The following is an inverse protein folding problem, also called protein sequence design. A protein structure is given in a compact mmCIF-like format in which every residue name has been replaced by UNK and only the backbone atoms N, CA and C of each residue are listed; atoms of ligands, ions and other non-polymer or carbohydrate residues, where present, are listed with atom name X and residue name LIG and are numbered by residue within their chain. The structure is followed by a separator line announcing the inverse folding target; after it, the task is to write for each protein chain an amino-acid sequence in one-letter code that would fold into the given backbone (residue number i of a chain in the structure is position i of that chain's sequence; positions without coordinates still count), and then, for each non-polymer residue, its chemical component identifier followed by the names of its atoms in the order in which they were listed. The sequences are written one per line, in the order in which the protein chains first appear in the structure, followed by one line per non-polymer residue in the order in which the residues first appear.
data_IF_028760784332
#
_entry.id   IF_028760784332
#
_cell.length_a   1.000
_cell.length_b   1.000
_cell.length_c   1.000
_cell.angle_alpha   90.00
_cell.angle_beta   90.00
_cell.angle_gamma   90.00
#
_symmetry.space_group_name_H-M   'P 1'
#
loop_
_entity.id
_entity.type
_entity.pdbx_description
1 polymer ?
#
# COMPACT_ATOMS: atom_id res chain seq x y z
N UNK A 1 -26.93 -42.37 49.38
CA UNK A 1 -25.18 -42.75 50.56
C UNK A 1 -24.67 -41.43 50.90
N UNK A 2 -25.00 -40.79 52.11
CA UNK A 2 -23.82 -39.93 52.30
C UNK A 2 -22.46 -40.28 52.30
N UNK A 3 -21.78 -40.23 51.83
CA UNK A 3 -19.74 -40.04 52.09
C UNK A 3 -20.11 -39.66 53.40
N UNK A 4 -18.98 -40.67 53.92
CA UNK A 4 -18.20 -40.26 55.25
C UNK A 4 -17.35 -38.71 55.20
N UNK A 5 -17.72 -37.79 56.17
CA UNK A 5 -16.86 -36.73 56.28
C UNK A 5 -15.55 -37.20 56.08
N UNK A 6 -14.80 -38.06 57.36
CA UNK A 6 -13.88 -38.72 57.36
C UNK A 6 -13.12 -39.05 56.07
N UNK A 7 -13.87 -39.97 55.33
CA UNK A 7 -13.15 -40.63 54.01
C UNK A 7 -13.33 -39.55 52.90
N UNK A 8 -14.29 -38.36 53.21
CA UNK A 8 -14.15 -37.46 52.07
C UNK A 8 -12.52 -36.46 52.00
N UNK A 9 -12.23 -36.21 53.46
CA UNK A 9 -11.15 -35.57 54.20
C UNK A 9 -10.03 -36.47 53.64
N UNK A 10 -9.76 -37.92 54.20
CA UNK A 10 -9.10 -38.63 53.62
C UNK A 10 -8.49 -38.40 51.77
N UNK A 11 -9.42 -38.85 51.52
CA UNK A 11 -9.49 -38.18 49.96
C UNK A 11 -8.72 -37.11 49.22
N UNK A 12 -9.69 -35.54 50.24
CA UNK A 12 -8.58 -34.47 49.86
C UNK A 12 -7.21 -34.73 49.96
N UNK A 13 -6.87 -35.07 50.96
CA UNK A 13 -5.13 -35.23 51.53
C UNK A 13 -4.38 -35.89 50.67
N UNK A 14 -5.22 -36.74 49.52
CA UNK A 14 -4.00 -37.02 48.48
C UNK A 14 -3.82 -36.66 47.38
N UNK A 15 -4.83 -35.74 47.38
CA UNK A 15 -3.80 -34.74 46.25
C UNK A 15 -2.57 -33.78 46.88
N UNK A 16 -1.69 -33.90 45.78
CA UNK A 16 -0.77 -32.90 45.75
C UNK A 16 -1.07 -31.76 45.02
N UNK A 17 -1.44 -30.59 45.83
CA UNK A 17 -1.62 -29.14 44.98
C UNK A 17 0.20 -28.47 45.31
N UNK A 18 0.30 -28.70 43.41
CA UNK A 18 1.43 -27.82 43.16
C UNK A 18 1.15 -26.50 43.89
N UNK A 19 1.84 -25.78 44.61
CA UNK A 19 1.58 -23.95 45.15
C UNK A 19 2.21 -23.16 43.99
N UNK A 20 2.69 -23.42 42.60
CA UNK A 20 2.67 -22.70 41.81
C UNK A 20 1.59 -23.53 40.15
N UNK A 21 0.65 -23.50 40.57
CA UNK A 21 -0.62 -23.78 39.65
C UNK A 21 -0.28 -22.27 38.75
N UNK A 22 -0.45 -22.29 37.26
CA UNK A 22 -0.61 -21.25 36.16
C UNK A 22 -1.90 -20.96 36.73
N UNK A 23 -2.30 -19.10 36.62
CA UNK A 23 -3.76 -18.80 37.23
C UNK A 23 -4.64 -19.34 35.90
N UNK A 24 -5.80 -19.58 36.38
CA UNK A 24 -6.32 -20.72 34.99
C UNK A 24 -7.59 -19.41 34.47
N UNK A 25 -7.10 -18.34 35.10
CA UNK A 25 -8.01 -17.14 34.75
C UNK A 25 -6.44 -16.60 34.43
N UNK A 26 -6.00 -16.39 33.31
CA UNK A 26 -4.94 -15.04 32.88
C UNK A 26 -5.98 -14.00 32.57
N UNK A 27 -5.33 -12.94 32.76
CA UNK A 27 -5.67 -11.18 32.56
C UNK A 27 -6.75 -11.54 31.80
N UNK A 28 -8.09 -10.92 31.78
CA UNK A 28 -9.32 -10.74 30.82
C UNK A 28 -8.79 -10.22 29.56
N UNK A 29 -8.52 -10.50 28.70
CA UNK A 29 -7.86 -9.95 27.28
C UNK A 29 -9.51 -9.80 26.33
N UNK A 30 -10.12 -8.92 26.16
CA UNK A 30 -10.94 -8.97 25.59
C UNK A 30 -10.60 -9.69 24.27
N UNK A 31 -10.88 -11.20 24.03
CA UNK A 31 -10.95 -11.66 22.93
C UNK A 31 -11.59 -10.68 21.94
N UNK A 32 -10.96 -9.92 21.06
CA UNK A 32 -11.79 -9.22 19.74
C UNK A 32 -11.71 -10.27 19.08
N UNK A 33 -12.89 -10.51 18.73
CA UNK A 33 -13.14 -11.83 17.37
C UNK A 33 -13.21 -10.86 15.91
N UNK A 34 -11.86 -10.41 15.56
CA UNK A 34 -11.40 -9.74 14.45
C UNK A 34 -11.41 -10.61 13.59
N UNK A 35 -11.67 -10.79 12.28
CA UNK A 35 -12.12 -12.19 11.83
C UNK A 35 -11.37 -12.38 10.80
N UNK A 36 -10.43 -11.32 11.06
CA UNK A 36 -8.75 -11.21 10.44
C UNK A 36 -8.00 -10.44 10.83
N UNK A 37 -7.29 -10.94 12.12
CA UNK A 37 -6.06 -10.27 12.41
C UNK A 37 -5.21 -10.95 12.19
N UNK A 38 -4.29 -10.52 11.19
CA UNK A 38 -3.31 -10.58 10.24
C UNK A 38 -1.97 -9.52 10.69
N UNK A 39 -2.82 -8.31 12.19
CA UNK A 39 -1.88 -7.73 12.67
C UNK A 39 -1.48 -8.46 14.58
N UNK A 40 -0.68 -8.11 14.27
CA UNK A 40 -0.24 -8.56 15.99
C UNK A 40 0.37 -7.11 17.32
N UNK A 41 -0.82 -7.36 17.59
CA UNK A 41 -1.01 -6.00 19.06
C UNK A 41 0.54 -5.43 19.12
N UNK A 42 1.90 -6.53 19.80
CA UNK A 42 2.93 -6.42 20.15
C UNK A 42 4.10 -6.96 19.24
N UNK A 43 3.43 -6.75 18.04
CA UNK A 43 4.78 -6.94 16.62
C UNK A 43 5.20 -8.43 16.96
N UNK A 44 4.78 -9.13 16.87
CA UNK A 44 5.37 -10.62 17.08
C UNK A 44 6.48 -10.63 18.05
N UNK A 45 7.12 -9.51 19.12
CA UNK A 45 7.92 -9.58 19.87
C UNK A 45 8.54 -11.42 20.49
N UNK A 46 7.46 -11.25 20.97
CA UNK A 46 7.37 -12.83 21.70
C UNK A 46 7.69 -14.20 21.35
N UNK A 47 7.74 -14.04 20.16
CA UNK A 47 8.55 -15.45 18.62
C UNK A 47 9.53 -15.98 19.59
N UNK A 48 10.01 -15.23 19.63
CA UNK A 48 11.61 -15.41 20.51
C UNK A 48 11.68 -15.78 21.70
N UNK A 49 10.68 -15.60 22.63
CA UNK A 49 10.12 -16.39 23.72
C UNK A 49 9.77 -18.10 23.51
N UNK A 50 9.16 -18.33 22.14
CA UNK A 50 8.03 -19.30 22.08
C UNK A 50 9.32 -20.40 21.38
N UNK A 51 10.69 -20.14 21.13
CA UNK A 51 11.89 -21.16 20.10
C UNK A 51 11.03 -21.24 18.40
N UNK A 52 10.35 -20.77 17.92
CA UNK A 52 9.51 -20.99 17.12
C UNK A 52 10.72 -20.61 15.75
N UNK A 53 10.87 -21.58 14.38
CA UNK A 53 11.52 -21.28 13.35
C UNK A 53 11.06 -20.62 12.57
N UNK A 54 10.09 -18.89 13.42
CA UNK A 54 9.34 -17.98 12.34
C UNK A 54 9.94 -16.94 13.00
N UNK A 55 11.27 -16.73 13.17
CA UNK A 55 11.74 -15.42 13.60
C UNK A 55 12.02 -14.66 12.72
N UNK A 56 12.96 -15.23 11.97
CA UNK A 56 12.83 -14.29 10.10
C UNK A 56 11.60 -14.12 9.43
N UNK A 57 10.76 -14.71 9.97
CA UNK A 57 9.37 -14.51 8.47
C UNK A 57 8.61 -13.18 9.79
N UNK A 58 8.71 -13.42 11.20
CA UNK A 58 8.02 -12.05 11.83
C UNK A 58 8.99 -10.74 11.71
N UNK A 59 10.23 -10.78 11.56
CA UNK A 59 11.06 -9.75 11.43
C UNK A 59 10.65 -9.51 9.92
N UNK A 60 10.18 -10.43 9.03
CA UNK A 60 10.36 -9.56 7.86
C UNK A 60 8.80 -8.66 7.89
N UNK A 61 7.75 -9.30 8.35
CA UNK A 61 6.18 -8.51 8.80
C UNK A 61 6.77 -7.50 9.52
N UNK A 62 7.36 -7.50 10.87
CA UNK A 62 7.30 -6.23 11.06
C UNK A 62 7.98 -5.26 9.99
N UNK A 63 9.02 -5.42 9.45
CA UNK A 63 9.54 -4.26 8.63
C UNK A 63 8.58 -3.65 7.21
N UNK A 64 7.83 -4.81 7.01
CA UNK A 64 7.05 -4.47 5.86
C UNK A 64 5.77 -3.55 6.62
N UNK A 65 5.31 -3.70 7.81
CA UNK A 65 4.02 -3.11 8.45
C UNK A 65 4.45 -1.97 8.91
N UNK A 66 6.21 -1.48 9.45
CA UNK A 66 6.64 -0.17 9.67
C UNK A 66 6.88 0.15 8.14
N UNK A 67 6.87 0.05 7.26
CA UNK A 67 7.07 0.45 5.73
C UNK A 67 5.45 1.06 5.40
N UNK A 68 4.69 0.36 5.76
CA UNK A 68 2.96 0.74 5.56
C UNK A 68 3.19 1.71 6.31
N UNK A 69 3.43 1.48 7.48
CA UNK A 69 2.79 2.73 8.98
C UNK A 69 3.04 4.07 8.12
N UNK A 70 4.64 4.07 8.12
CA UNK A 70 5.52 5.63 7.46
C UNK A 70 5.06 5.85 5.74
N UNK A 71 4.35 4.90 5.25
CA UNK A 71 4.02 5.75 3.85
C UNK A 71 2.87 5.66 3.37
N UNK A 72 1.67 5.40 4.87
CA UNK A 72 0.50 6.35 5.53
C UNK A 72 0.37 7.48 5.85
N UNK A 73 1.41 7.78 6.59
CA UNK A 73 2.07 9.40 7.36
C UNK A 73 2.09 10.19 5.74
N UNK A 74 2.95 10.00 5.11
CA UNK A 74 3.40 9.77 3.63
C UNK A 74 2.06 10.59 2.90
N UNK A 75 1.01 9.19 2.28
CA UNK A 75 -0.09 9.80 2.15
C UNK A 75 -0.90 10.89 2.85
N UNK A 76 -1.13 10.92 3.98
CA UNK A 76 -1.99 12.06 4.60
C UNK A 76 -1.21 13.58 4.46
N UNK A 77 0.51 13.54 4.26
CA UNK A 77 0.69 14.76 4.04
C UNK A 77 0.64 15.25 2.73
N UNK A 78 0.43 14.33 1.51
CA UNK A 78 0.20 14.44 0.17
C UNK A 78 -1.68 15.01 -0.19
N UNK A 79 -2.51 13.93 0.57
CA UNK A 79 -3.77 14.56 1.07
C UNK A 79 -4.39 15.79 1.42
N UNK A 80 -3.70 16.47 2.32
CA UNK A 80 -3.62 17.62 2.89
C UNK A 80 -2.89 18.86 2.43
N UNK A 81 -2.11 18.15 1.26
CA UNK A 81 -0.80 19.61 0.42
C UNK A 81 -2.27 20.38 0.18
N UNK A 82 -2.15 21.60 0.28
CA UNK A 82 -2.73 22.97 -0.50
C UNK A 82 -1.74 23.66 -1.21
N UNK A 83 -1.64 24.51 -2.17
CA UNK A 83 -1.13 25.16 -2.80
C UNK A 83 -0.72 26.49 -1.78
N UNK A 84 0.75 26.04 -1.74
CA UNK A 84 1.24 27.50 -0.72
C UNK A 84 1.49 28.94 -1.95
N UNK A 85 1.84 28.47 -3.35
CA UNK A 85 1.47 29.68 -3.85
C UNK A 85 0.36 30.62 -4.45
N UNK A 86 -0.74 29.97 -4.40
CA UNK A 86 -2.39 30.98 -4.04
C UNK A 86 -2.36 31.61 -2.85
N UNK A 87 -1.37 31.56 -1.63
CA UNK A 87 -1.61 32.28 -0.75
C UNK A 87 -0.24 33.82 -0.73
N UNK A 88 0.41 33.55 -1.99
CA UNK A 88 1.22 34.59 -2.24
C UNK A 88 1.09 35.95 -2.69
N UNK A 89 1.22 36.86 -1.84
CA UNK A 89 0.38 38.68 -2.51
C UNK A 89 1.42 38.55 -4.16
N UNK A 90 0.34 39.41 -5.00
CA UNK A 90 1.37 39.79 -5.94
C UNK A 90 1.30 41.10 -6.03
N UNK A 91 2.45 41.43 -6.00
CA UNK A 91 2.91 42.97 -5.98
C UNK A 91 3.55 43.21 -7.29
N UNK A 92 3.07 44.72 -7.26
CA UNK A 92 3.46 45.68 -8.46
C UNK A 92 4.77 45.41 -8.96
N UNK A 93 5.27 45.94 -10.11
CA UNK A 93 6.50 46.17 -10.51
C UNK A 93 7.17 47.21 -9.97
N UNK A 94 6.76 48.07 -9.10
CA UNK A 94 7.10 48.94 -8.92
C UNK A 94 7.90 49.11 -7.43
N UNK A 95 8.04 47.86 -6.92
CA UNK A 95 8.56 47.46 -5.68
C UNK A 95 9.66 46.65 -5.90
N UNK A 96 10.58 46.66 -6.54
CA UNK A 96 11.43 45.93 -7.20
C UNK A 96 12.86 44.99 -5.94
N UNK A 97 12.37 46.15 -5.09
CA UNK A 97 13.77 45.63 -3.55
C UNK A 97 12.84 44.81 -3.09
N UNK A 98 11.15 44.87 -2.47
CA UNK A 98 10.63 44.34 -1.67
C UNK A 98 9.83 42.90 -2.16
N UNK A 99 10.32 42.78 -3.94
CA UNK A 99 10.61 41.51 -4.78
C UNK A 99 11.38 40.54 -4.38
N UNK A 100 12.87 40.58 -4.35
CA UNK A 100 13.88 40.20 -4.06
C UNK A 100 13.39 39.46 -2.69
N UNK A 101 13.10 40.11 -1.95
CA UNK A 101 12.91 39.62 -0.71
C UNK A 101 11.77 38.63 -0.72
N UNK A 102 10.74 38.92 -1.15
CA UNK A 102 9.67 37.67 -1.23
C UNK A 102 9.68 36.89 -2.22
N UNK A 103 11.00 37.42 -3.23
CA UNK A 103 11.39 35.85 -3.96
C UNK A 103 11.91 34.95 -3.02
N UNK A 104 13.06 35.04 -1.81
CA UNK A 104 13.51 34.38 -1.37
C UNK A 104 12.69 33.64 -0.07
N UNK A 105 11.85 34.41 1.03
CA UNK A 105 10.60 34.34 1.90
C UNK A 105 9.88 33.08 0.98
N UNK A 106 9.42 32.70 -0.58
CA UNK A 106 8.91 32.23 -1.31
C UNK A 106 9.39 30.80 -1.35
N UNK A 107 10.67 31.37 -1.45
CA UNK A 107 11.80 30.03 -2.02
C UNK A 107 11.54 28.98 -0.80
N UNK A 108 12.09 29.59 0.41
CA UNK A 108 12.18 29.45 1.82
C UNK A 108 10.63 28.52 1.87
N UNK A 109 9.36 29.05 1.80
CA UNK A 109 8.38 28.64 2.12
C UNK A 109 8.24 27.32 1.39
N UNK A 110 8.20 27.06 0.06
CA UNK A 110 8.01 26.02 -1.03
C UNK A 110 9.27 24.94 -0.74
N UNK A 111 10.58 25.46 -0.46
CA UNK A 111 11.57 24.32 -0.26
C UNK A 111 11.23 23.56 1.14
N UNK A 112 10.97 24.13 1.78
CA UNK A 112 9.98 23.10 3.15
C UNK A 112 9.17 21.79 2.54
N UNK A 113 8.20 22.33 1.55
CA UNK A 113 6.95 21.80 1.08
C UNK A 113 7.97 20.69 0.03
N UNK A 114 8.59 21.24 -0.74
CA UNK A 114 9.72 20.08 -1.77
C UNK A 114 10.47 19.45 -1.14
N UNK A 115 10.94 19.49 -0.15
CA UNK A 115 11.84 18.68 0.81
C UNK A 115 10.88 17.54 1.41
N UNK A 116 9.45 17.64 1.54
CA UNK A 116 8.76 16.48 2.17
C UNK A 116 8.41 15.38 0.39
N UNK A 117 8.58 16.19 -0.25
CA UNK A 117 8.09 15.48 -1.93
C UNK A 117 9.20 14.92 -2.09
N UNK A 118 10.56 15.39 -2.16
CA UNK A 118 11.98 14.67 -1.94
C UNK A 118 11.95 13.72 -0.64
N UNK A 119 11.57 13.70 0.28
CA UNK A 119 11.21 12.31 1.13
C UNK A 119 10.33 11.29 0.82
N UNK A 120 9.59 11.68 0.41
CA UNK A 120 8.23 10.53 -0.86
C UNK A 120 8.96 10.22 -1.68
N UNK A 121 9.85 10.43 -3.12
CA UNK A 121 10.21 10.20 -3.69
C UNK A 121 11.75 9.24 -2.99
N UNK A 122 12.75 9.68 -2.11
CA UNK A 122 13.54 8.82 -1.68
C UNK A 122 12.75 7.10 -0.84
N UNK A 123 11.63 7.48 -0.35
CA UNK A 123 11.04 7.08 0.43
C UNK A 123 10.65 5.72 -0.24
N UNK A 124 9.83 5.77 -1.10
CA UNK A 124 9.52 5.14 -2.37
C UNK A 124 9.85 4.38 -2.87
N UNK A 125 11.36 4.53 -3.20
CA UNK A 125 12.46 3.85 -3.97
C UNK A 125 13.27 2.57 -3.24
N UNK A 126 13.27 3.40 -1.67
CA UNK A 126 13.95 2.48 -0.49
C UNK A 126 12.61 1.47 -0.86
N UNK A 127 10.92 1.58 -0.35
CA UNK A 127 10.20 0.82 -0.14
C UNK A 127 9.96 -0.25 -1.00
N UNK A 128 9.73 -0.04 -2.83
CA UNK A 128 9.83 -0.63 -3.32
C UNK A 128 11.25 -1.68 -3.82
N UNK A 129 12.03 -0.96 -3.59
CA UNK A 129 13.76 -1.93 -3.53
C UNK A 129 13.38 -2.97 -2.40
N UNK A 130 12.91 -2.69 -1.08
CA UNK A 130 12.42 -3.99 -0.41
C UNK A 130 11.43 -4.58 -0.29
N UNK A 131 10.17 -4.55 -0.75
CA UNK A 131 9.26 -5.51 -1.34
C UNK A 131 9.71 -6.30 -2.23
N UNK A 132 10.12 -5.83 -3.39
CA UNK A 132 10.95 -6.20 -4.24
C UNK A 132 11.78 -7.61 -4.03
N UNK A 133 12.60 -7.10 -2.96
CA UNK A 133 13.85 -8.16 -1.91
C UNK A 133 12.98 -9.24 -1.29
N UNK A 134 11.38 -8.96 -0.56
CA UNK A 134 10.88 -10.02 0.17
C UNK A 134 9.96 -10.82 -0.40
N UNK A 135 9.67 -10.26 -1.76
CA UNK A 135 8.89 -10.82 -2.38
C UNK A 135 10.09 -12.15 -3.13
N UNK A 136 11.24 -12.19 -3.28
CA UNK A 136 12.24 -12.73 -4.15
C UNK A 136 12.44 -13.65 -3.01
N UNK A 137 12.44 -13.68 -1.38
CA UNK A 137 12.41 -14.41 -1.09
C UNK A 137 12.23 -15.88 -0.82
N UNK A 138 10.31 -15.79 -1.35
CA UNK A 138 9.62 -16.83 -0.89
C UNK A 138 10.46 -17.82 -2.44
N UNK A 139 10.79 -17.07 -3.69
CA UNK A 139 11.06 -17.38 -5.04
C UNK A 139 12.14 -18.61 -4.68
N UNK A 140 13.28 -18.68 -3.35
CA UNK A 140 13.80 -19.69 -3.44
C UNK A 140 13.53 -21.31 -2.94
N UNK A 141 14.02 -22.19 -3.77
CA UNK A 141 13.65 -23.36 -3.79
C UNK A 141 13.30 -24.18 -2.44
N UNK A 142 14.01 -23.64 -1.87
CA UNK A 142 13.51 -23.84 -0.34
C UNK A 142 12.66 -23.56 0.53
N UNK A 143 12.43 -21.97 -0.14
CA UNK A 143 10.69 -21.20 0.61
C UNK A 143 9.56 -21.47 -0.23
N UNK A 144 10.15 -22.60 -1.96
CA UNK A 144 8.69 -22.53 -2.35
C UNK A 144 8.00 -23.65 -2.34
N UNK A 145 8.50 -24.38 -1.67
CA UNK A 145 7.28 -25.50 -0.92
C UNK A 145 6.43 -25.06 -0.14
N UNK A 146 6.90 -24.20 0.98
CA UNK A 146 5.54 -23.46 1.97
C UNK A 146 5.16 -22.26 1.94
N UNK A 147 5.68 -21.56 0.61
CA UNK A 147 5.34 -19.90 0.49
C UNK A 147 5.05 -18.95 1.41
N UNK A 148 4.88 -17.83 0.92
CA UNK A 148 4.30 -16.83 2.13
C UNK A 148 2.77 -17.20 2.95
N UNK A 149 3.11 -17.08 4.17
CA UNK A 149 1.84 -17.10 5.26
C UNK A 149 0.80 -16.01 4.78
N UNK A 150 -0.32 -16.21 4.89
CA UNK A 150 -1.44 -15.49 4.42
C UNK A 150 -1.34 -13.95 5.44
N UNK A 151 -0.30 -14.00 6.23
CA UNK A 151 -0.38 -12.51 7.06
C UNK A 151 0.82 -11.70 6.54
N UNK A 152 1.63 -12.84 5.42
CA UNK A 152 2.93 -12.40 4.67
C UNK A 152 2.06 -11.96 3.76
N UNK A 153 1.11 -12.57 2.68
CA UNK A 153 0.43 -12.26 1.95
C UNK A 153 0.20 -10.77 1.71
N UNK A 154 -0.73 -10.21 3.05
CA UNK A 154 -1.24 -9.11 3.82
C UNK A 154 -0.13 -7.67 3.44
N UNK A 155 0.62 -8.23 4.09
CA UNK A 155 1.34 -7.11 4.67
C UNK A 155 2.19 -6.43 3.23
N UNK A 156 2.60 -7.59 2.14
CA UNK A 156 3.01 -7.04 0.62
C UNK A 156 2.33 -6.42 0.12
N UNK A 157 0.49 -7.30 -0.08
CA UNK A 157 -0.74 -6.30 -0.36
C UNK A 157 -1.01 -4.73 0.24
N UNK A 158 -0.65 -4.65 1.47
CA UNK A 158 -0.72 -3.33 2.53
C UNK A 158 0.44 -2.44 2.12
N UNK A 159 1.37 -2.53 1.82
CA UNK A 159 2.77 -2.04 0.83
C UNK A 159 2.68 -1.83 -0.03
N UNK A 160 1.97 -2.28 -1.22
CA UNK A 160 1.77 -2.35 -2.46
C UNK A 160 0.73 -1.20 -2.55
N UNK A 161 -0.35 -1.24 -1.65
CA UNK A 161 -1.54 -0.54 -1.86
C UNK A 161 -1.14 0.54 -1.15
N UNK A 162 -0.18 1.27 -0.32
CA UNK A 162 0.06 2.49 0.05
C UNK A 162 1.26 2.92 -1.37
N UNK A 163 1.66 2.25 -1.76
CA UNK A 163 2.29 2.91 -2.54
C UNK A 163 1.73 3.18 -4.17
N UNK A 164 0.43 2.33 -4.54
CA UNK A 164 -0.24 3.29 -5.41
C UNK A 164 -1.33 3.88 -5.03
N UNK A 165 -1.33 4.03 -3.61
CA UNK A 165 -2.29 5.77 -3.51
C UNK A 165 -1.30 6.95 -3.12
N UNK A 166 0.25 6.24 -2.79
CA UNK A 166 1.05 7.62 -2.69
C UNK A 166 0.50 8.39 -4.32
N UNK A 167 1.01 7.34 -5.68
CA UNK A 167 1.41 7.43 -6.81
C UNK A 167 -0.62 8.37 -7.31
N UNK A 168 -1.60 7.70 -7.26
CA UNK A 168 -3.09 8.62 -7.27
C UNK A 168 -2.93 9.97 -6.51
N UNK A 169 -2.66 10.23 -5.46
CA UNK A 169 -2.70 11.32 -4.94
C UNK A 169 -1.39 12.06 -5.23
N UNK A 170 -0.58 12.00 -5.45
CA UNK A 170 0.28 12.60 -5.98
C UNK A 170 -0.20 13.26 -7.53
N UNK A 171 -0.52 12.40 -8.30
CA UNK A 171 -1.29 12.45 -9.56
C UNK A 171 -2.41 13.37 -9.88
N UNK A 172 -3.36 13.48 -8.58
CA UNK A 172 -4.49 14.15 -8.75
C UNK A 172 -3.96 15.65 -7.61
N UNK A 173 -2.98 15.99 -7.37
CA UNK A 173 -2.70 17.38 -6.62
C UNK A 173 -2.20 18.44 -7.91
N UNK A 174 -2.77 18.39 -8.40
CA UNK A 174 -2.54 19.96 -9.84
C UNK A 174 -2.21 21.18 -8.85
N UNK A 175 -1.97 21.34 -7.59
CA UNK A 175 -1.16 22.43 -6.37
C UNK A 175 0.07 21.85 -6.58
N UNK A 176 0.50 20.61 -6.87
CA UNK A 176 1.77 20.33 -6.38
C UNK A 176 2.87 20.81 -7.80
N UNK A 177 2.51 20.38 -8.91
CA UNK A 177 3.34 20.89 -10.07
C UNK A 177 3.47 22.37 -9.75
N UNK A 178 2.17 22.84 -9.49
CA UNK A 178 2.58 24.58 -10.17
C UNK A 178 2.98 25.08 -8.72
N UNK A 179 3.07 24.36 -7.55
CA UNK A 179 4.15 25.01 -6.60
C UNK A 179 5.61 24.53 -6.87
N UNK A 180 5.79 23.56 -7.45
CA UNK A 180 7.52 23.21 -7.99
C UNK A 180 7.51 24.00 -9.49
N UNK A 181 7.05 24.79 -9.99
CA UNK A 181 6.82 25.47 -10.73
C UNK A 181 8.03 26.92 -10.70
N UNK A 182 7.12 27.49 -9.34
CA UNK A 182 7.13 28.61 -8.41
C UNK A 182 8.50 28.09 -8.17
N UNK A 183 9.19 27.20 -7.35
CA UNK A 183 9.93 27.09 -6.76
C UNK A 183 11.27 26.58 -7.57
N UNK A 184 11.11 26.26 -9.13
CA UNK A 184 12.38 26.21 -9.72
C UNK A 184 12.31 27.92 -9.89
N UNK A 185 11.57 28.64 -10.34
CA UNK A 185 11.68 30.03 -10.85
C UNK A 185 12.21 30.62 -9.53
N UNK A 186 12.21 30.33 -8.35
CA UNK A 186 13.03 31.51 -7.09
C UNK A 186 13.92 31.05 -6.99
N UNK A 187 13.68 29.63 -7.10
CA UNK A 187 15.62 29.54 -6.75
C UNK A 187 16.51 29.39 -7.64
N UNK A 188 16.36 30.10 -9.33
CA UNK A 188 17.03 30.62 -9.96
C UNK A 188 17.52 31.71 -9.56
N UNK A 189 16.33 32.68 -9.27
CA UNK A 189 16.74 33.88 -8.25
C UNK A 189 17.45 34.29 -7.14
N UNK A 190 17.51 33.59 -6.66
CA UNK A 190 17.96 33.31 -5.02
C UNK A 190 19.45 32.05 -4.98
N UNK A 191 19.61 31.60 -6.02
CA UNK A 191 20.71 30.42 -6.08
C UNK A 191 21.98 31.27 -6.55
N UNK A 192 22.11 32.28 -7.26
CA UNK A 192 23.45 32.70 -7.49
C UNK A 192 24.31 32.56 -6.62
N UNK A 193 24.40 32.83 -5.28
CA UNK A 193 25.21 32.92 -4.53
C UNK A 193 25.78 31.86 -3.56
N UNK A 194 25.18 30.65 -4.08
CA UNK A 194 25.34 28.93 -3.40
C UNK A 194 26.54 28.70 -4.22
N UNK A 195 26.81 27.58 -3.52
CA UNK A 195 28.07 27.05 -3.30
C UNK A 195 28.41 25.58 -4.19
N UNK A 196 26.70 24.59 -3.49
CA UNK A 196 26.39 23.82 -4.40
C UNK A 196 25.00 23.64 -5.50
N UNK A 197 25.27 25.06 -6.08
CA UNK A 197 23.95 25.28 -7.15
C UNK A 197 23.94 23.70 -8.45
N UNK A 198 24.75 23.29 -8.42
CA UNK A 198 24.86 22.06 -9.55
C UNK A 198 24.07 20.70 -9.01
N UNK A 199 24.76 20.46 -8.05
CA UNK A 199 23.87 19.50 -7.18
C UNK A 199 22.76 19.42 -6.67
N UNK A 200 22.26 20.37 -6.58
CA UNK A 200 20.39 20.85 -6.07
C UNK A 200 19.83 21.46 -7.37
N UNK A 201 20.55 21.68 -9.03
CA UNK A 201 19.85 21.52 -9.75
C UNK A 201 19.45 20.11 -10.04
N UNK A 202 20.94 19.16 -10.05
CA UNK A 202 20.31 17.66 -10.52
C UNK A 202 18.80 17.25 -9.83
N UNK A 203 19.33 17.44 -8.13
CA UNK A 203 18.33 16.87 -7.33
C UNK A 203 16.66 17.61 -8.05
N UNK A 204 16.59 18.78 -8.58
CA UNK A 204 15.61 19.41 -9.02
C UNK A 204 14.90 18.48 -10.21
N UNK A 205 15.79 18.62 -10.95
CA UNK A 205 15.66 17.78 -12.28
C UNK A 205 14.54 16.33 -11.96
N UNK A 206 15.84 15.56 -11.07
CA UNK A 206 15.01 14.33 -10.65
C UNK A 206 13.74 14.47 -10.38
N UNK A 207 13.62 15.31 -9.29
CA UNK A 207 12.13 15.31 -8.45
C UNK A 207 11.13 16.28 -9.46
N UNK A 208 11.56 16.92 -10.54
CA UNK A 208 10.58 17.07 -12.19
C UNK A 208 10.57 16.01 -12.57
N UNK A 209 10.95 14.94 -13.19
CA UNK A 209 11.03 13.82 -13.54
C UNK A 209 9.64 13.02 -12.91
N UNK A 210 9.76 13.04 -11.29
CA UNK A 210 9.26 12.27 -10.82
C UNK A 210 8.04 12.52 -10.55
N UNK A 211 7.43 14.05 -10.10
CA UNK A 211 6.22 14.75 -10.22
C UNK A 211 5.85 14.80 -11.69
N UNK A 212 6.57 15.05 -12.82
CA UNK A 212 5.53 14.85 -13.56
C UNK A 212 5.34 13.62 -14.58
N UNK A 213 5.74 13.04 -13.67
CA UNK A 213 5.65 11.60 -14.60
C UNK A 213 4.00 10.36 -13.89
N UNK A 214 3.39 10.19 -14.83
CA UNK A 214 1.88 9.41 -14.11
C UNK A 214 2.66 8.31 -13.49
N UNK A 215 2.02 7.49 -12.85
CA UNK A 215 2.37 5.98 -12.35
C UNK A 215 3.87 6.12 -11.76
N UNK A 216 4.67 6.77 -11.78
CA UNK A 216 6.05 6.70 -11.93
C UNK A 216 6.58 5.65 -10.42
N UNK A 217 5.48 5.97 -9.15
CA UNK A 217 6.24 5.01 -8.02
C UNK A 217 6.00 3.90 -8.66
N UNK A 218 4.84 2.98 -9.17
CA UNK A 218 4.81 2.05 -9.75
C UNK A 218 5.87 1.69 -10.95
N UNK A 219 5.97 2.43 -11.69
CA UNK A 219 7.53 2.25 -12.61
C UNK A 219 8.58 2.12 -11.95
N UNK A 220 8.73 2.82 -11.07
CA UNK A 220 9.90 2.43 -10.35
C UNK A 220 9.66 0.76 -9.52
N UNK A 221 8.82 0.84 -8.95
CA UNK A 221 8.63 -0.59 -8.40
C UNK A 221 8.92 -2.10 -9.19
N UNK A 222 7.68 -1.69 -10.95
CA UNK A 222 8.55 -2.72 -11.53
C UNK A 222 9.66 -2.71 -11.96
N UNK A 223 10.59 -1.83 -11.93
CA UNK A 223 12.00 -1.87 -12.18
C UNK A 223 12.29 -2.68 -11.43
N UNK A 224 12.75 -2.36 -9.96
CA UNK A 224 12.81 -3.08 -8.97
C UNK A 224 12.23 -4.67 -8.69
N UNK A 225 10.96 -4.93 -9.19
CA UNK A 225 10.80 -6.04 -9.40
C UNK A 225 11.68 -6.93 -10.64
N UNK A 226 11.84 -6.11 -11.20
CA UNK A 226 12.55 -6.89 -12.94
C UNK A 226 14.15 -7.47 -12.63
N UNK A 227 14.97 -6.26 -11.36
CA UNK A 227 16.24 -6.69 -10.88
C UNK A 227 16.16 -8.09 -10.15
N UNK A 228 15.25 -8.56 -9.61
CA UNK A 228 15.06 -9.84 -8.68
C UNK A 228 14.52 -10.73 -9.39
N UNK A 229 14.77 -11.76 -9.91
CA UNK A 229 14.69 -13.24 -10.93
C UNK A 229 13.28 -13.90 -9.73
N UNK A 230 12.43 -13.91 -10.67
CA UNK A 230 11.21 -15.15 -10.20
C UNK A 230 10.27 -14.33 -8.95
N UNK A 231 10.22 -12.88 -9.15
CA UNK A 231 9.05 -12.57 -8.15
C UNK A 231 7.74 -12.91 -8.76
N UNK A 232 7.35 -13.08 -10.45
CA UNK A 232 6.26 -13.23 -10.99
C UNK A 232 5.31 -14.55 -10.27
N UNK A 233 5.94 -15.51 -9.99
CA UNK A 233 5.62 -16.70 -8.90
C UNK A 233 4.64 -15.90 -7.56
N UNK A 234 4.96 -15.21 -7.13
CA UNK A 234 4.96 -14.10 -6.03
C UNK A 234 3.45 -13.18 -6.33
N UNK A 235 3.99 -12.69 -7.41
CA UNK A 235 2.50 -12.13 -7.80
C UNK A 235 1.52 -12.62 -8.05
N UNK A 236 1.49 -13.88 -8.93
CA UNK A 236 0.18 -14.77 -9.27
C UNK A 236 -0.25 -15.17 -7.69
N UNK A 237 0.70 -15.40 -7.15
CA UNK A 237 -0.17 -16.27 -5.62
C UNK A 237 -0.96 -15.02 -4.83
N UNK A 238 -0.42 -13.89 -4.96
CA UNK A 238 -1.25 -12.66 -4.73
C UNK A 238 -2.98 -12.39 -5.64
N UNK A 239 -2.37 -12.60 -6.82
CA UNK A 239 -3.58 -12.26 -7.07
C UNK A 239 -4.61 -13.57 -7.48
N UNK A 240 -4.49 -14.37 -7.39
CA UNK A 240 -5.07 -16.05 -6.63
C UNK A 240 -5.65 -15.81 -5.33
N UNK A 241 -4.90 -15.15 -4.69
CA UNK A 241 -5.31 -14.64 -3.01
C UNK A 241 -6.70 -13.36 -3.10
N UNK A 242 -5.98 -12.57 -4.05
CA UNK A 242 -6.69 -11.49 -4.11
C UNK A 242 -8.26 -11.89 -4.31
N UNK A 243 -8.33 -12.54 -6.09
CA UNK A 243 -9.24 -12.88 -6.33
C UNK A 243 -10.39 -14.08 -5.68
N UNK A 244 -9.68 -14.79 -4.78
CA UNK A 244 -10.40 -15.48 -4.38
C UNK A 244 -10.83 -15.18 -2.96
N UNK A 245 -10.32 -14.11 -2.13
CA UNK A 245 -10.84 -13.06 -0.91
C UNK A 245 -11.89 -12.78 -1.50
N UNK A 246 -11.83 -11.87 -2.51
CA UNK A 246 -12.72 -11.47 -3.36
C UNK A 246 -14.15 -11.96 -3.39
N UNK A 247 -14.24 -13.10 -3.95
CA UNK A 247 -15.09 -13.48 -4.51
C UNK A 247 -15.79 -14.88 -3.26
N UNK A 248 -15.21 -14.89 -2.38
CA UNK A 248 -15.81 -16.13 -1.16
C UNK A 248 -15.94 -15.35 -0.30
N UNK A 249 -16.10 -13.68 -0.50
CA UNK A 249 -16.77 -13.31 0.45
C UNK A 249 -16.00 -13.22 2.36
N UNK A 250 -14.96 -13.87 2.15
CA UNK A 250 -14.15 -13.99 3.48
C UNK A 250 -13.91 -12.90 5.04
N UNK A 251 -15.45 -12.80 5.66
CA UNK A 251 -15.50 -11.87 6.68
C UNK A 251 -14.89 -10.52 6.26
N UNK A 252 -14.29 -9.77 5.16
CA UNK A 252 -13.22 -9.09 4.80
C UNK A 252 -13.87 -7.41 5.24
N UNK A 253 -13.19 -6.62 6.08
CA UNK A 253 -13.54 -5.20 6.53
C UNK A 253 -13.65 -4.41 5.18
N UNK A 254 -14.47 -3.60 4.87
CA UNK A 254 -14.97 -2.55 3.77
C UNK A 254 -13.16 -1.96 3.09
N UNK A 255 -12.15 -1.98 4.10
CA UNK A 255 -10.83 -0.92 4.32
C UNK A 255 -10.10 -2.58 2.69
N UNK A 256 -10.26 -3.62 4.08
CA UNK A 256 -9.48 -4.74 3.26
C UNK A 256 -9.81 -4.91 1.79
N UNK A 257 -11.25 -4.96 1.57
CA UNK A 257 -11.77 -5.33 0.47
C UNK A 257 -11.67 -4.40 -0.82
N UNK A 258 -11.56 -3.18 -0.39
CA UNK A 258 -11.36 -2.12 -1.08
C UNK A 258 -9.92 -2.13 -1.55
N UNK A 259 -8.68 -2.54 -0.83
CA UNK A 259 -7.11 -3.08 -0.91
C UNK A 259 -7.45 -3.67 -1.90
N UNK A 260 -7.53 -5.07 -2.10
CA UNK A 260 -7.56 -5.86 -3.33
C UNK A 260 -8.33 -5.54 -4.13
N UNK A 261 -9.32 -4.70 -4.07
CA UNK A 261 -9.75 -4.01 -5.50
C UNK A 261 -9.23 -2.99 -6.28
N UNK A 262 -8.07 -2.75 -5.27
CA UNK A 262 -7.41 -1.39 -6.28
C UNK A 262 -6.60 -1.78 -6.39
N UNK A 263 -5.78 -3.14 -5.77
CA UNK A 263 -4.92 -3.75 -6.39
C UNK A 263 -4.80 -4.85 -7.03
N UNK A 264 -6.00 -5.19 -7.55
CA UNK A 264 -5.79 -6.53 -8.51
C UNK A 264 -5.39 -6.42 -10.03
N UNK A 265 -6.02 -5.01 -10.45
CA UNK A 265 -5.40 -4.57 -11.86
C UNK A 265 -4.22 -3.95 -12.22
N UNK A 266 -3.77 -3.95 -10.65
CA UNK A 266 -2.17 -3.64 -10.87
C UNK A 266 -1.60 -4.52 -11.33
N UNK A 267 -1.74 -5.69 -10.07
CA UNK A 267 -1.42 -6.87 -10.38
C UNK A 267 -1.06 -7.36 -11.65
N UNK A 268 -2.71 -7.49 -12.22
CA UNK A 268 -2.76 -8.31 -13.73
C UNK A 268 -1.66 -7.68 -14.28
N UNK A 269 -1.33 -6.40 -14.57
CA UNK A 269 -0.26 -5.51 -15.73
C UNK A 269 0.65 -5.65 -14.94
N UNK A 270 1.06 -5.97 -13.90
CA UNK A 270 2.53 -6.36 -13.17
C UNK A 270 3.05 -8.21 -14.21
N UNK A 271 1.88 -8.66 -13.72
CA UNK A 271 2.64 -10.16 -13.99
C UNK A 271 2.34 -10.22 -15.68
N UNK A 272 1.64 -9.80 -16.46
CA UNK A 272 1.22 -9.48 -17.69
C UNK A 272 2.59 -8.83 -18.37
N UNK A 273 3.32 -8.11 -17.66
CA UNK A 273 4.84 -7.81 -18.33
C UNK A 273 6.15 -9.02 -18.25
N UNK A 274 5.40 -9.35 -17.88
CA UNK A 274 6.87 -10.68 -17.88
C UNK A 274 6.60 -11.84 -19.23
N UNK A 275 7.55 -12.15 -19.65
CA UNK A 275 7.62 -13.06 -21.04
C UNK A 275 7.22 -14.25 -20.67
N UNK A 276 7.09 -15.16 -19.46
CA UNK A 276 6.97 -16.65 -19.25
C UNK A 276 5.14 -16.69 -18.55
N UNK A 277 4.78 -15.86 -18.01
CA UNK A 277 3.95 -15.49 -17.28
C UNK A 277 2.28 -15.67 -16.99
N UNK A 278 2.38 -14.60 -18.27
CA UNK A 278 0.97 -14.07 -18.88
C UNK A 278 0.10 -15.51 -19.57
N UNK A 279 0.73 -16.51 -19.81
CA UNK A 279 0.12 -18.08 -20.13
C UNK A 279 -0.50 -18.48 -19.06
N UNK A 280 0.34 -18.51 -18.02
CA UNK A 280 0.38 -19.45 -16.43
C UNK A 280 -0.70 -18.95 -15.91
N UNK A 281 -0.55 -17.61 -15.96
CA UNK A 281 -1.43 -16.61 -14.82
C UNK A 281 -2.73 -17.27 -15.31
N UNK A 282 -3.44 -16.71 -16.73
CA UNK A 282 -4.57 -17.08 -16.84
C UNK A 282 -5.25 -18.52 -17.02
N UNK A 283 -4.26 -19.31 -16.91
CA UNK A 283 -4.39 -20.74 -16.36
C UNK A 283 -4.74 -20.98 -14.98
N UNK A 284 -4.35 -20.49 -14.48
CA UNK A 284 -4.37 -20.24 -12.64
C UNK A 284 -5.97 -19.36 -12.25
N UNK A 285 -6.09 -18.11 -13.06
CA UNK A 285 -6.99 -17.28 -12.63
C UNK A 285 -7.66 -16.97 -14.18
N UNK A 286 -8.93 -17.27 -14.09
CA UNK A 286 -9.77 -16.93 -15.90
C UNK A 286 -10.10 -15.59 -15.97
N UNK A 287 -9.84 -14.69 -16.95
CA UNK A 287 -9.62 -13.84 -17.36
C UNK A 287 -11.40 -13.18 -16.80
N UNK A 288 -12.43 -14.11 -16.93
CA UNK A 288 -13.88 -13.69 -17.04
C UNK A 288 -13.95 -13.47 -15.43
N UNK A 289 -13.33 -14.18 -14.61
CA UNK A 289 -13.31 -14.04 -13.23
C UNK A 289 -13.31 -12.40 -12.72
N UNK A 290 -11.78 -11.89 -13.87
CA UNK A 290 -11.06 -10.49 -13.70
C UNK A 290 -12.23 -9.63 -13.84
N UNK A 291 -12.70 -10.03 -15.12
CA UNK A 291 -13.51 -8.92 -16.08
C UNK A 291 -14.95 -8.56 -14.96
N UNK A 292 -15.60 -10.00 -14.45
CA UNK A 292 -16.49 -9.92 -13.60
C UNK A 292 -16.61 -9.27 -12.49
N UNK A 293 -15.25 -9.28 -11.70
CA UNK A 293 -15.23 -8.40 -10.19
C UNK A 293 -14.87 -6.52 -10.96
N UNK A 294 -13.86 -6.55 -11.90
CA UNK A 294 -13.99 -5.45 -12.76
C UNK A 294 -14.84 -4.53 -12.54
N UNK A 295 -16.16 -4.99 -13.41
CA UNK A 295 -17.21 -4.63 -13.72
C UNK A 295 -18.51 -4.39 -12.17
N UNK A 296 -18.57 -5.40 -11.52
CA UNK A 296 -19.05 -5.11 -10.81
C UNK A 296 -18.92 -3.81 -9.42
N UNK A 297 -17.43 -3.89 -9.33
CA UNK A 297 -17.03 -2.82 -8.56
C UNK A 297 -16.14 -1.77 -9.50
N UNK A 298 -16.71 -0.63 -10.16
CA UNK A 298 -16.70 -0.06 -11.34
C UNK A 298 -15.64 1.20 -10.40
N UNK A 299 -16.45 1.83 -9.48
CA UNK A 299 -15.75 2.83 -8.82
C UNK A 299 -15.48 2.13 -7.53
N UNK A 300 -14.02 2.51 -7.02
CA UNK A 300 -13.55 1.80 -5.43
C UNK A 300 -13.04 3.30 -5.09
N UNK A 301 -13.58 3.56 -3.71
CA UNK A 301 -12.76 4.26 -2.45
C UNK A 301 -11.05 3.98 -2.81
N UNK A 302 -10.15 5.45 -3.24
CA UNK A 302 -8.92 5.53 -3.02
C UNK A 302 -8.46 5.78 -1.62
N UNK A 303 -8.48 7.23 -1.42
CA UNK A 303 -8.42 7.87 -0.58
C UNK A 303 -9.70 8.73 0.03
N UNK A 304 -9.99 9.29 1.04
CA UNK A 304 -11.30 9.41 1.36
C UNK A 304 -12.54 9.64 0.47
N UNK A 305 -12.24 11.02 -0.08
CA UNK A 305 -13.21 11.86 -1.35
C UNK A 305 -12.29 11.35 -2.80
N UNK A 306 -11.22 11.03 -2.69
CA UNK A 306 -10.73 10.14 -4.37
C UNK A 306 -11.18 8.82 -4.26
N UNK A 307 -11.49 8.48 -5.79
CA UNK A 307 -12.20 7.48 -6.07
C UNK A 307 -10.77 6.55 -7.47
N UNK A 308 -10.83 5.69 -7.77
CA UNK A 308 -10.10 4.71 -8.86
C UNK A 308 -11.42 4.13 -9.34
N UNK A 309 -11.25 3.80 -10.67
CA UNK A 309 -11.41 2.75 -11.36
C UNK A 309 -10.67 1.69 -11.99
N UNK A 310 -11.03 0.55 -11.97
CA UNK A 310 -9.94 -0.35 -12.18
C UNK A 310 -9.50 -0.45 -13.83
N UNK A 311 -11.15 -0.07 -14.72
CA UNK A 311 -10.95 0.07 -15.88
C UNK A 311 -10.13 1.58 -16.49
N UNK A 312 -10.05 2.07 -15.79
CA UNK A 312 -9.41 3.22 -15.77
C UNK A 312 -7.59 2.62 -15.40
N UNK A 313 -7.51 2.55 -14.06
CA UNK A 313 -6.02 2.22 -14.18
C UNK A 313 -5.03 1.15 -15.36
N UNK A 314 -5.78 -0.29 -15.77
CA UNK A 314 -6.08 -0.90 -16.99
C UNK A 314 -5.27 0.20 -18.29
N UNK A 315 -6.43 0.85 -18.26
CA UNK A 315 -6.04 1.82 -19.89
C UNK A 315 -4.58 2.59 -19.50
N UNK A 316 -4.73 3.00 -18.32
CA UNK A 316 -3.37 4.28 -18.19
C UNK A 316 -2.20 3.48 -17.94
N UNK A 317 -1.94 2.26 -17.58
CA UNK A 317 -1.06 1.45 -17.43
C UNK A 317 -0.59 0.84 -19.22
N UNK A 318 -1.50 0.83 -19.68
CA UNK A 318 -1.19 -0.04 -21.10
C UNK A 318 -0.44 0.87 -21.80
N UNK A 319 -0.45 2.33 -21.64
CA UNK A 319 0.52 3.16 -22.19
C UNK A 319 1.71 3.25 -21.81
N UNK A 320 2.09 2.54 -20.57
CA UNK A 320 3.39 2.43 -20.17
C UNK A 320 4.09 0.88 -20.27
N UNK A 321 2.99 0.00 -20.28
CA UNK A 321 3.44 -1.59 -20.62
C UNK A 321 3.11 -2.25 -21.83
N UNK A 322 3.61 -2.45 -22.72
CA UNK A 322 3.66 -2.87 -24.43
C UNK A 322 3.02 -4.11 -24.27
N UNK A 323 3.11 -5.19 -23.57
CA UNK A 323 2.86 -6.41 -23.57
C UNK A 323 1.31 -6.35 -23.28
N UNK A 324 1.20 -5.70 -21.92
CA UNK A 324 -0.28 -5.73 -21.64
C UNK A 324 -1.57 -4.88 -22.50
N UNK A 325 -0.92 -3.55 -23.80
CA UNK A 325 -1.73 -3.60 -24.64
C UNK A 325 -2.20 -4.25 -25.29
N UNK A 326 -1.38 -5.55 -25.68
CA UNK A 326 -1.81 -6.82 -26.56
C UNK A 326 -3.60 -7.35 -25.60
N UNK A 327 -3.78 -7.34 -24.55
CA UNK A 327 -4.85 -7.48 -23.47
C UNK A 327 -6.29 -6.96 -23.56
N UNK A 328 -6.81 -7.12 -25.15
CA UNK A 328 -8.16 -5.98 -25.58
C UNK A 328 -9.12 -6.22 -24.77
N UNK A 329 -9.27 -7.53 -24.27
CA UNK A 329 -10.46 -7.76 -23.69
C UNK A 329 -10.68 -7.17 -22.13
N UNK A 330 -9.15 -7.10 -21.82
CA UNK A 330 -9.88 -6.11 -20.42
C UNK A 330 -9.65 -4.75 -20.44
N UNK A 331 -9.09 -4.02 -21.49
CA UNK A 331 -8.83 -3.06 -22.16
C UNK A 331 -10.62 -2.36 -22.69
N UNK A 332 -11.26 -3.04 -23.16
CA UNK A 332 -12.44 -2.59 -23.47
C UNK A 332 -13.65 -2.89 -22.39
N UNK A 333 -13.07 -2.86 -20.72
CA UNK A 333 -13.84 -2.66 -20.14
C UNK A 333 -14.87 -1.41 -20.16
N UNK A 334 -16.41 -1.48 -19.88
CA UNK A 334 -17.01 -0.21 -20.00
C UNK A 334 -16.50 0.44 -18.74
N UNK A 335 -16.69 2.14 -18.96
CA UNK A 335 -16.62 3.03 -17.81
C UNK A 335 -17.76 2.60 -17.35
N UNK A 336 -17.51 3.35 -15.93
CA UNK A 336 -18.08 3.21 -14.79
C UNK A 336 -19.57 4.31 -15.16
N UNK A 337 -19.90 5.34 -16.02
CA UNK A 337 -21.13 5.58 -16.45
C UNK A 337 -21.58 4.96 -17.51
N UNK A 338 -21.02 3.89 -18.45
CA UNK A 338 -21.83 2.84 -19.44
C UNK A 338 -22.45 1.65 -18.57
N UNK A 339 -21.95 1.52 -17.43
CA UNK A 339 -22.24 0.19 -16.26
C UNK A 339 -23.82 0.30 -15.93
N UNK A 340 -24.99 -0.42 -15.70
CA UNK A 340 -25.86 0.14 -15.00
C UNK A 340 -25.83 0.27 -13.80
N UNK A 341 -26.51 0.82 -13.10
CA UNK A 341 -26.61 1.41 -11.72
C UNK A 341 -26.91 -0.18 -10.79
N UNK A 342 -25.91 -0.16 -10.16
CA UNK A 342 -26.36 -1.04 -9.08
C UNK A 342 -27.66 -1.21 -8.38
N UNK A 343 -28.40 -2.38 -8.57
CA UNK A 343 -29.78 -1.74 -7.83
C UNK A 343 -29.52 -2.18 -6.27
N UNK A 344 -29.81 -1.03 -5.31
CA UNK A 344 -29.66 -0.94 -4.15
C UNK A 344 -30.14 -2.21 -3.34
N UNK A 345 -30.54 -2.88 -4.09
CA UNK A 345 -31.13 -4.02 -3.16
C UNK A 345 -30.32 -5.21 -2.92
N UNK A 346 -28.60 -4.96 -2.87
CA UNK A 346 -27.61 -5.85 -2.38
C UNK A 346 -27.06 -5.38 -1.10
N UNK A 347 -27.63 -4.38 -0.81
CA UNK A 347 -26.82 -3.69 0.68
C UNK A 347 -28.55 -3.90 1.36
N UNK A 348 -28.23 -5.68 1.66
CA UNK A 348 -29.26 -5.38 2.64
C UNK A 348 -28.45 -4.54 4.07
N UNK A 349 -29.53 -3.54 4.69
CA UNK A 349 -29.40 -3.02 5.75
C UNK A 349 -28.99 -3.82 6.85
N UNK A 350 -28.03 -4.63 7.15
CA UNK A 350 -27.71 -5.06 8.17
C UNK A 350 -27.09 -3.78 9.10
N UNK A 351 -27.40 -3.40 9.48
CA UNK A 351 -27.76 -2.51 10.58
C UNK A 351 -27.47 -3.16 11.25
N UNK A 352 -26.58 -2.68 12.53
CA UNK A 352 -25.95 -3.72 13.82
C UNK A 352 -27.40 -3.38 14.75
N UNK A 353 -27.91 -3.93 14.76
CA UNK A 353 -28.39 -4.42 16.18
C UNK A 353 -27.90 -5.19 17.07
N UNK A 354 -26.59 -3.93 17.85
CA UNK A 354 -26.38 -4.53 19.21
C UNK A 354 -27.61 -4.12 20.38
#
# INVERSE_FOLDING_TARGET
MAVPIEEAIAALSTFSLEDEQPEVQGVGVCVSTERAATHSPIDYTDVAAYRLSLSEDTKALNHLNALTHEGKEMASVLYTYRSCVKALPQLPDSMKQSQADLYLETYQVLDLEMSRLRQIQRWQASASSKLAADMQRFSRPERRINGPTISHLWSMLKLLDVLVQLDHLKNAKASIPNDFSWYKRTFTQVSGQWQDTDSMREELDDLQIFLSTRWAILLNLHVEMFRVNNVEDILQALIVFAVESLELDFSLLFPERHTLLRLLPVLVVLVTSSDKDSESMYKRVKINRLINIFKNDAVIPAFPDLHLSPAAILKELSTYFPKFSSQTRLLTLPAPHELPSREAQEYPPKILMF
#
